data_IF_738671536771
#
_entry.id   IF_738671536771
#
_cell.length_a   1.000
_cell.length_b   1.000
_cell.length_c   1.000
_cell.angle_alpha   90.00
_cell.angle_beta   90.00
_cell.angle_gamma   90.00
#
_symmetry.space_group_name_H-M   'P 1'
#
loop_
_entity.id
_entity.type
_entity.pdbx_description
1 polymer ?
#
# COMPACT_ATOMS: atom_id res chain seq x y z
N UNK A 1 9.61 0.88 -2.04
CA UNK A 1 10.99 1.46 -2.06
C UNK A 1 10.95 3.27 -1.12
N UNK A 2 11.77 3.13 -0.03
CA UNK A 2 11.36 4.22 0.66
C UNK A 2 11.65 5.77 -0.05
N UNK A 3 11.29 7.05 0.98
CA UNK A 3 11.09 8.26 -0.06
C UNK A 3 12.52 8.47 -0.15
N UNK A 4 13.01 9.15 -0.78
CA UNK A 4 14.53 9.92 -0.93
C UNK A 4 14.61 11.02 -0.19
N UNK A 5 15.89 10.86 0.97
CA UNK A 5 16.00 11.52 2.19
C UNK A 5 17.82 12.00 1.87
N UNK A 6 17.90 13.58 2.35
CA UNK A 6 18.94 14.18 2.28
C UNK A 6 19.81 14.34 3.41
N UNK A 7 21.04 13.75 3.36
CA UNK A 7 22.01 13.97 4.96
C UNK A 7 22.24 15.51 4.63
N UNK A 8 21.85 15.93 6.26
CA UNK A 8 22.22 17.54 6.28
C UNK A 8 23.35 17.69 7.22
N UNK A 9 23.71 16.86 7.65
CA UNK A 9 25.19 16.64 8.17
C UNK A 9 25.88 15.70 7.40
N UNK A 10 27.12 15.56 7.58
CA UNK A 10 28.64 14.15 8.05
C UNK A 10 28.21 13.28 9.20
N UNK A 11 27.60 11.89 8.86
CA UNK A 11 26.90 10.95 9.14
C UNK A 11 27.75 9.71 9.03
N UNK A 12 27.98 8.80 10.29
CA UNK A 12 28.77 7.54 10.25
C UNK A 12 27.73 6.62 9.98
N UNK A 13 27.47 5.51 9.37
CA UNK A 13 26.90 4.09 9.37
C UNK A 13 27.77 3.10 9.27
N UNK A 14 27.31 2.13 10.15
CA UNK A 14 27.81 0.85 10.22
C UNK A 14 29.73 1.00 9.76
N UNK A 15 30.32 2.08 9.96
CA UNK A 15 31.56 2.57 10.00
C UNK A 15 31.67 3.23 8.18
N UNK A 16 30.85 3.48 7.62
CA UNK A 16 30.61 3.86 6.38
C UNK A 16 30.71 5.47 6.59
N UNK A 17 31.23 6.71 5.80
CA UNK A 17 31.17 7.92 5.89
C UNK A 17 30.07 8.51 4.77
N UNK A 18 29.19 8.85 5.36
CA UNK A 18 27.83 9.60 4.60
C UNK A 18 28.47 10.85 5.15
N UNK A 19 28.33 11.90 3.36
CA UNK A 19 29.01 13.32 3.34
C UNK A 19 27.75 14.05 3.90
N UNK A 20 27.34 15.25 3.74
CA UNK A 20 26.54 15.49 3.73
C UNK A 20 26.03 16.07 2.42
N UNK A 21 24.95 16.87 2.24
CA UNK A 21 24.17 16.51 1.24
C UNK A 21 24.20 15.16 -0.19
N UNK A 22 24.01 14.08 0.96
CA UNK A 22 24.32 12.96 0.29
C UNK A 22 22.67 12.56 0.07
N UNK A 23 22.49 11.88 -1.23
CA UNK A 23 20.91 11.44 -1.23
C UNK A 23 21.13 9.92 -0.63
N UNK A 24 20.42 9.73 0.58
CA UNK A 24 20.08 8.30 1.27
C UNK A 24 18.69 7.56 1.00
N UNK A 25 17.98 6.15 0.49
CA UNK A 25 17.06 5.71 0.15
C UNK A 25 17.24 4.64 1.23
N UNK A 26 16.12 4.47 1.99
CA UNK A 26 15.90 3.09 3.05
C UNK A 26 15.30 2.37 1.40
N UNK A 27 16.10 1.06 1.33
CA UNK A 27 15.31 0.27 1.01
C UNK A 27 14.65 -0.75 1.47
N UNK A 28 12.75 -0.39 1.77
CA UNK A 28 12.17 -1.04 2.45
C UNK A 28 11.66 -2.18 1.83
N UNK A 29 11.84 -2.91 0.38
CA UNK A 29 11.22 -3.76 0.18
C UNK A 29 12.78 -4.93 0.06
N UNK A 30 13.74 -4.43 0.52
CA UNK A 30 14.45 -5.38 0.61
C UNK A 30 14.42 -5.90 2.64
N UNK A 31 13.91 -4.94 2.63
CA UNK A 31 14.03 -5.85 4.21
C UNK A 31 12.09 -6.44 4.48
N UNK A 32 11.15 -6.27 3.63
CA UNK A 32 10.39 -7.15 3.61
C UNK A 32 10.27 -8.32 2.78
N UNK A 33 11.50 -8.33 1.83
CA UNK A 33 11.94 -9.39 0.99
C UNK A 33 13.18 -10.52 1.51
N UNK A 34 13.61 -10.19 2.57
CA UNK A 34 14.74 -10.96 3.44
C UNK A 34 14.63 -12.39 3.62
N UNK A 35 14.68 -13.31 3.70
CA UNK A 35 14.60 -14.56 4.28
C UNK A 35 15.11 -14.65 5.53
N UNK A 36 16.11 -13.95 5.97
CA UNK A 36 16.84 -13.68 7.73
C UNK A 36 15.10 -13.28 8.42
N UNK A 37 14.24 -12.50 8.12
CA UNK A 37 13.19 -11.75 8.67
C UNK A 37 12.38 -12.55 8.36
N UNK A 38 11.64 -12.90 7.16
CA UNK A 38 10.33 -13.32 6.94
C UNK A 38 10.51 -14.89 6.24
N UNK A 39 9.90 -16.02 6.74
CA UNK A 39 10.02 -17.26 6.26
C UNK A 39 9.02 -17.23 4.81
N UNK A 40 9.38 -17.44 3.93
CA UNK A 40 9.17 -17.63 2.40
C UNK A 40 8.59 -15.99 1.72
N UNK A 41 9.55 -14.86 2.19
CA UNK A 41 8.54 -13.83 1.82
C UNK A 41 7.96 -13.04 0.59
N UNK A 42 8.34 -14.26 -0.67
CA UNK A 42 7.58 -14.08 -1.49
C UNK A 42 6.12 -14.55 -2.15
N UNK A 43 5.63 -15.64 -0.83
CA UNK A 43 4.11 -16.15 -0.59
C UNK A 43 3.38 -15.31 -0.15
N UNK A 44 2.32 -14.93 -0.21
CA UNK A 44 1.16 -14.19 0.09
C UNK A 44 0.30 -15.48 1.29
N UNK A 45 1.16 -14.72 2.55
CA UNK A 45 0.65 -15.86 3.65
C UNK A 45 0.10 -15.42 4.85
N UNK A 46 -1.33 -14.95 4.56
CA UNK A 46 -1.45 -13.71 6.08
C UNK A 46 -1.33 -14.76 7.45
N UNK A 47 -1.49 -15.94 7.77
CA UNK A 47 -1.25 -16.63 8.98
C UNK A 47 0.45 -16.17 9.44
N UNK A 48 1.41 -15.94 8.24
CA UNK A 48 2.10 -15.39 9.51
C UNK A 48 1.92 -14.53 10.32
N UNK A 49 1.10 -13.92 10.56
CA UNK A 49 0.57 -12.79 11.58
C UNK A 49 -0.21 -13.21 12.53
N UNK A 50 -0.66 -14.68 12.69
CA UNK A 50 -1.39 -15.37 13.57
C UNK A 50 -0.52 -16.18 14.25
N UNK A 51 -0.71 -16.10 15.91
CA UNK A 51 -0.28 -17.28 16.95
C UNK A 51 -0.28 -18.62 16.00
N UNK A 52 0.51 -19.62 16.39
CA UNK A 52 0.45 -21.07 16.04
C UNK A 52 -0.57 -21.25 15.79
N UNK A 53 -1.71 -21.24 17.15
CA UNK A 53 -2.92 -21.72 17.02
C UNK A 53 -3.98 -21.20 16.25
N UNK A 54 -3.60 -20.21 15.29
CA UNK A 54 -4.13 -19.23 14.90
C UNK A 54 -5.47 -18.53 15.28
N UNK A 55 -5.35 -18.00 16.46
CA UNK A 55 -6.49 -17.78 17.73
C UNK A 55 -6.41 -15.98 17.36
N UNK A 56 -5.16 -15.61 17.59
CA UNK A 56 -4.80 -13.95 17.47
C UNK A 56 -3.78 -13.54 16.75
N UNK A 57 -3.73 -12.63 16.38
CA UNK A 57 -2.59 -11.58 15.59
C UNK A 57 -1.27 -11.54 16.20
N UNK A 58 -0.59 -11.91 15.81
CA UNK A 58 0.89 -11.57 16.98
C UNK A 58 1.39 -10.21 16.94
N UNK A 59 2.11 -9.81 17.75
CA UNK A 59 3.02 -8.37 17.66
C UNK A 59 3.53 -8.19 16.94
N UNK A 60 3.12 -7.10 16.23
CA UNK A 60 3.66 -6.38 15.25
C UNK A 60 5.25 -6.65 14.99
N UNK A 61 5.89 -7.42 13.80
CA UNK A 61 7.38 -7.42 14.09
C UNK A 61 8.09 -6.13 14.13
N UNK A 62 9.40 -5.18 14.27
CA UNK A 62 10.07 -4.74 14.84
C UNK A 62 10.05 -4.11 12.71
N UNK A 63 10.62 -5.27 12.05
CA UNK A 63 10.88 -4.98 10.93
C UNK A 63 9.67 -4.72 10.00
N UNK A 64 8.78 -5.05 10.37
CA UNK A 64 7.81 -4.81 9.10
C UNK A 64 6.98 -2.79 9.33
N UNK A 65 7.90 -2.40 8.00
CA UNK A 65 8.25 -0.97 8.22
C UNK A 65 7.22 -0.43 6.92
N UNK A 66 6.15 -0.70 6.62
CA UNK A 66 6.03 -0.39 5.35
C UNK A 66 5.50 1.04 4.80
N UNK A 67 5.02 1.62 6.24
CA UNK A 67 5.34 3.03 6.31
C UNK A 67 6.81 3.78 7.09
N UNK A 68 7.74 2.82 6.65
CA UNK A 68 9.17 3.77 7.55
C UNK A 68 9.22 3.77 8.85
N UNK A 69 9.89 4.26 9.33
CA UNK A 69 10.45 4.15 10.78
C UNK A 69 11.21 5.82 11.39
N UNK A 70 11.28 5.86 12.39
CA UNK A 70 11.67 7.53 13.15
C UNK A 70 10.88 8.49 12.67
N UNK A 71 11.99 9.72 12.48
CA UNK A 71 11.11 10.89 12.50
C UNK A 71 10.26 11.39 11.22
N UNK A 72 10.42 10.57 9.88
CA UNK A 72 10.31 10.65 8.90
C UNK A 72 9.50 9.99 8.38
N UNK A 73 8.79 8.78 9.36
CA UNK A 73 7.96 8.10 9.00
C UNK A 73 6.45 8.64 8.64
N UNK A 74 5.60 7.58 7.97
CA UNK A 74 4.33 8.07 6.89
C UNK A 74 3.86 8.79 8.51
N UNK A 75 2.72 9.86 8.40
CA UNK A 75 1.92 10.59 9.33
C UNK A 75 0.52 9.93 9.11
N UNK A 76 0.44 9.42 7.89
CA UNK A 76 -1.09 9.09 7.31
C UNK A 76 -0.96 7.59 7.64
N UNK A 77 0.11 6.87 8.34
CA UNK A 77 -0.13 5.23 8.43
C UNK A 77 -1.58 4.84 9.23
N UNK A 78 -1.63 5.66 10.33
CA UNK A 78 -3.18 4.96 10.48
C UNK A 78 -4.98 5.11 9.69
N UNK A 79 -4.75 6.64 8.85
CA UNK A 79 -5.52 6.56 7.93
C UNK A 79 -5.63 5.53 6.98
N UNK A 80 -4.43 5.73 6.51
CA UNK A 80 -4.00 4.18 5.52
C UNK A 80 -4.56 2.81 5.92
N UNK A 81 -4.40 2.62 6.92
CA UNK A 81 -4.71 1.18 7.47
C UNK A 81 -6.02 0.79 7.67
N UNK A 82 -6.53 2.45 8.32
CA UNK A 82 -8.62 2.54 8.45
C UNK A 82 -9.06 2.21 7.09
N UNK A 83 -8.30 2.96 5.87
CA UNK A 83 -9.09 2.85 4.54
C UNK A 83 -9.18 1.56 3.92
N UNK A 84 -7.87 0.88 3.90
CA UNK A 84 -7.73 -0.19 3.51
C UNK A 84 -8.77 -1.71 4.27
N UNK A 85 -8.89 -1.57 5.74
CA UNK A 85 -9.47 -1.87 6.30
C UNK A 85 -10.87 -2.40 5.63
N UNK A 86 -11.33 -1.04 5.91
CA UNK A 86 -12.58 -0.34 5.44
C UNK A 86 -12.99 -0.56 3.95
N UNK A 87 -12.25 -0.43 3.17
CA UNK A 87 -12.63 -0.98 1.92
C UNK A 87 -12.54 -2.48 1.88
N UNK A 88 -11.50 -3.19 2.30
CA UNK A 88 -11.38 -4.70 1.53
C UNK A 88 -12.51 -5.38 3.18
N UNK A 89 -13.04 -4.93 3.98
CA UNK A 89 -14.00 -5.41 4.64
C UNK A 89 -15.35 -5.25 4.04
N UNK A 90 -15.40 -4.41 3.45
CA UNK A 90 -16.78 -3.86 2.72
C UNK A 90 -17.12 -4.71 1.16
N UNK A 91 -15.90 -5.02 0.57
CA UNK A 91 -15.69 -5.16 -0.32
C UNK A 91 -16.28 -7.27 -0.17
N UNK A 92 -15.43 -7.71 0.82
CA UNK A 92 -15.69 -8.67 1.40
C UNK A 92 -16.99 -9.18 2.07
N UNK A 93 -17.60 -8.30 2.30
CA UNK A 93 -18.88 -8.58 3.12
C UNK A 93 -19.89 -8.56 1.50
N UNK A 94 -19.77 -8.05 1.10
CA UNK A 94 -20.73 -7.72 -0.35
C UNK A 94 -20.41 -8.99 -1.51
N UNK A 95 -19.02 -9.11 -1.48
CA UNK A 95 -18.60 -10.03 -3.11
C UNK A 95 -17.93 -11.21 -3.11
N UNK A 96 -17.93 -12.40 -3.23
CA UNK A 96 -17.15 -13.09 -3.57
C UNK A 96 -16.00 -12.77 -4.47
N UNK A 97 -14.77 -12.23 -4.49
CA UNK A 97 -13.93 -11.95 -5.32
C UNK A 97 -13.02 -12.98 -6.38
N UNK A 98 -13.15 -13.44 -7.47
CA UNK A 98 -12.54 -14.68 -8.22
C UNK A 98 -11.91 -13.83 -9.73
N UNK A 99 -10.66 -14.91 -9.51
CA UNK A 99 -10.45 -14.34 -11.09
C UNK A 99 -10.99 -14.57 -12.58
N UNK A 100 -10.64 -14.00 -13.29
CA UNK A 100 -11.36 -14.47 -14.76
C UNK A 100 -11.41 -15.77 -14.70
N UNK A 101 -12.35 -16.06 -15.58
CA UNK A 101 -12.42 -17.59 -15.61
C UNK A 101 -10.73 -17.97 -16.79
N UNK A 102 -10.67 -19.38 -16.70
CA UNK A 102 -9.14 -19.56 -16.99
C UNK A 102 -7.81 -19.25 -17.03
N UNK A 103 -7.63 -18.12 -15.55
CA UNK A 103 -6.91 -16.86 -15.40
C UNK A 103 -6.39 -17.28 -14.05
N UNK A 104 -4.87 -17.30 -13.94
CA UNK A 104 -4.64 -16.74 -12.50
C UNK A 104 -4.01 -15.77 -12.16
N UNK A 105 -4.46 -15.40 -10.49
CA UNK A 105 -3.88 -14.87 -10.41
C UNK A 105 -2.37 -14.42 -9.66
N UNK A 106 -1.45 -13.64 -10.20
CA UNK A 106 0.22 -13.58 -10.19
C UNK A 106 0.71 -12.15 -9.48
N UNK A 107 1.29 -12.82 -8.76
CA UNK A 107 2.02 -11.77 -7.40
C UNK A 107 3.08 -10.63 -8.10
N UNK A 108 3.11 -11.12 -9.82
CA UNK A 108 4.29 -10.06 -10.30
C UNK A 108 4.18 -8.89 -10.53
N UNK A 109 4.67 -7.91 -9.85
CA UNK A 109 5.15 -6.70 -10.27
C UNK A 109 5.52 -6.03 -11.18
N UNK A 110 4.81 -5.02 -11.54
CA UNK A 110 6.09 -3.76 -12.94
C UNK A 110 7.20 -3.47 -12.14
N UNK A 111 7.88 -3.33 -12.11
CA UNK A 111 9.11 -3.22 -11.70
C UNK A 111 9.54 -1.65 -12.23
N UNK A 112 9.13 -0.64 -12.81
CA UNK A 112 9.66 1.00 -12.84
C UNK A 112 9.30 1.65 -11.67
N UNK A 113 10.51 1.46 -10.62
CA UNK A 113 10.38 2.47 -9.81
C UNK A 113 9.19 2.09 -8.59
N UNK A 114 8.21 1.51 -9.01
CA UNK A 114 7.49 1.34 -7.92
C UNK A 114 6.64 -0.26 -7.95
N UNK A 115 6.82 -0.97 -6.54
CA UNK A 115 6.28 -2.14 -6.86
C UNK A 115 4.53 -1.61 -7.14
N UNK A 116 4.34 -1.65 -8.34
CA UNK A 116 2.89 -1.88 -8.67
C UNK A 116 2.23 -3.34 -9.40
N UNK A 117 1.18 -3.68 -8.91
CA UNK A 117 1.01 -5.41 -9.06
C UNK A 117 0.45 -5.02 -10.40
N UNK A 118 0.90 -6.12 -11.53
CA UNK A 118 0.38 -6.09 -12.76
C UNK A 118 -0.87 -6.15 -13.14
N UNK A 119 -1.95 -4.91 -14.04
CA UNK A 119 -3.33 -4.84 -13.49
C UNK A 119 -3.62 -6.74 -14.35
N UNK A 120 -4.63 -7.10 -13.34
CA UNK A 120 -5.53 -8.64 -13.44
C UNK A 120 -6.54 -8.10 -13.66
N UNK A 121 -7.00 -8.89 -14.53
CA UNK A 121 -8.86 -9.20 -14.25
C UNK A 121 -9.41 -10.29 -13.20
N UNK A 122 -10.64 -9.44 -12.60
CA UNK A 122 -11.69 -9.89 -11.28
C UNK A 122 -12.78 -10.01 -11.41
N UNK A 123 -13.51 -11.04 -11.01
CA UNK A 123 -14.90 -11.08 -10.68
C UNK A 123 -15.24 -10.94 -9.78
N UNK A 124 -16.61 -9.75 -9.54
CA UNK A 124 -17.58 -9.74 -8.26
C UNK A 124 -18.69 -10.49 -8.38
N UNK A 125 -18.74 -11.28 -7.57
CA UNK A 125 -19.72 -12.24 -7.50
C UNK A 125 -20.52 -11.84 -6.27
N UNK A 126 -21.71 -11.00 -6.56
CA UNK A 126 -22.60 -10.58 -5.42
C UNK A 126 -23.09 -11.60 -4.30
N UNK A 127 -22.72 -11.63 -3.11
CA UNK A 127 -23.16 -12.72 -2.16
C UNK A 127 -24.43 -12.30 -1.69
N UNK A 128 -25.68 -13.73 -2.00
CA UNK A 128 -26.80 -13.51 -1.51
C UNK A 128 -27.32 -13.05 0.18
N UNK A 129 -28.29 -12.06 -0.38
CA UNK A 129 -28.20 -10.91 1.10
C UNK A 129 -27.90 -9.93 0.77
N UNK A 130 -26.85 -9.68 0.14
CA UNK A 130 -26.37 -8.38 -0.07
C UNK A 130 -27.69 -7.25 -0.68
N UNK A 131 -28.46 -6.64 -0.15
CA UNK A 131 -29.23 -5.60 -0.37
C UNK A 131 -28.86 -4.69 -1.66
N UNK A 132 -29.31 -4.37 -2.65
CA UNK A 132 -28.75 -3.89 -3.86
C UNK A 132 -28.60 -2.19 -2.46
N UNK A 133 -27.83 -1.60 -3.08
CA UNK A 133 -27.53 -0.32 -2.25
C UNK A 133 -28.35 0.77 -3.55
N UNK A 134 -29.61 1.15 -3.68
CA UNK A 134 -30.62 1.95 -4.20
C UNK A 134 -29.06 3.28 -4.95
N UNK A 135 -29.23 2.68 -6.01
CA UNK A 135 -28.01 3.66 -6.60
C UNK A 135 -28.55 5.32 -6.40
N UNK A 136 -27.70 6.14 -5.62
CA UNK A 136 -27.85 7.75 -5.58
C UNK A 136 -28.24 8.13 -6.69
N UNK A 137 -29.33 8.67 -6.94
CA UNK A 137 -30.28 9.48 -7.93
C UNK A 137 -28.98 10.34 -8.34
N UNK A 138 -28.37 10.50 -9.49
CA UNK A 138 -27.29 11.11 -10.00
C UNK A 138 -27.21 12.69 -9.06
N UNK A 139 -26.44 13.02 -8.29
CA UNK A 139 -26.08 14.46 -8.62
C UNK A 139 -25.44 14.65 -9.20
N UNK A 140 -25.76 15.51 -10.20
CA UNK A 140 -24.74 16.24 -11.37
C UNK A 140 -24.25 17.39 -10.69
N UNK A 141 -23.02 17.15 -10.62
CA UNK A 141 -21.79 17.51 -10.05
C UNK A 141 -21.94 18.89 -10.98
N UNK A 142 -22.66 20.02 -10.48
CA UNK A 142 -22.45 21.04 -11.27
C UNK A 142 -21.13 21.55 -11.37
N UNK A 143 -20.04 21.60 -12.24
CA UNK A 143 -18.60 22.06 -12.69
C UNK A 143 -18.60 23.77 -12.36
N UNK A 144 -18.44 24.24 -11.50
CA UNK A 144 -18.66 25.88 -12.02
C UNK A 144 -17.81 26.26 -13.03
N UNK A 145 -18.08 26.97 -13.75
CA UNK A 145 -16.93 27.87 -14.97
C UNK A 145 -16.11 27.98 -14.58
N UNK A 146 -14.66 27.46 -15.15
CA UNK A 146 -13.82 27.63 -14.99
C UNK A 146 -13.13 29.35 -15.03
N UNK A 147 -12.12 29.81 -14.60
CA UNK A 147 -11.80 30.97 -14.74
C UNK A 147 -11.45 31.93 -16.05
N UNK A 148 -12.31 32.90 -16.11
CA UNK A 148 -11.78 33.18 -17.52
C UNK A 148 -10.24 33.35 -17.80
N UNK A 149 -10.12 33.34 -19.09
CA UNK A 149 -8.97 33.27 -19.60
C UNK A 149 -8.52 34.57 -19.94
N UNK A 150 -8.58 35.83 -19.30
CA UNK A 150 -8.73 36.80 -20.23
C UNK A 150 -8.01 37.80 -19.07
N UNK A 151 -7.33 37.92 -17.37
CA UNK A 151 -6.24 38.32 -17.08
C UNK A 151 -5.56 38.02 -16.77
N UNK A 152 -4.42 38.43 -18.22
CA UNK A 152 -3.03 38.60 -18.04
C UNK A 152 -2.97 40.32 -17.63
N UNK A 153 -2.36 40.53 -16.82
CA UNK A 153 -1.82 42.07 -16.87
C UNK A 153 -0.75 41.91 -15.44
N UNK A 154 0.41 42.27 -16.50
CA UNK A 154 1.66 42.88 -15.86
C UNK A 154 2.47 42.22 -14.55
#
# INVERSE_FOLDING_TARGET
MGVPREADEDVIVQGYLIPSGTVVMANIWAVHMDPDLWEAPEEFRPERFLTKDGSRLIDKPDWLVPFSVGKRMCPAENLANLEVFLYLTRLLQKFTVLPEDGTTIGLNTDTEGFCIPKSQRLRFIPRNGSVEPKAPKSVRAEVPPGPNENSVVC
#
